data_IF_883819019581
#
_entry.id   IF_883819019581
#
_cell.length_a   1.000
_cell.length_b   1.000
_cell.length_c   1.000
_cell.angle_alpha   90.00
_cell.angle_beta   90.00
_cell.angle_gamma   90.00
#
_symmetry.space_group_name_H-M   'P 1'
#
loop_
_entity.id
_entity.type
_entity.pdbx_description
1 polymer ?
#
# COMPACT_ATOMS: atom_id res chain seq x y z
N UNK A 1 -41.82 -5.68 11.59
CA UNK A 1 -41.32 -6.26 10.25
C UNK A 1 -40.18 -6.67 10.11
N UNK A 2 -40.18 -7.95 10.67
CA UNK A 2 -38.57 -8.46 10.07
C UNK A 2 -38.35 -9.23 9.11
N UNK A 3 -38.01 -8.60 8.05
CA UNK A 3 -37.79 -9.25 6.45
C UNK A 3 -36.56 -9.20 6.96
N UNK A 4 -35.97 -10.44 7.05
CA UNK A 4 -34.23 -10.98 6.90
C UNK A 4 -34.50 -10.36 5.24
N UNK A 5 -33.61 -9.71 5.31
CA UNK A 5 -32.82 -9.37 3.67
C UNK A 5 -31.95 -10.32 3.05
N UNK A 6 -32.62 -11.60 2.57
CA UNK A 6 -31.69 -12.73 2.28
C UNK A 6 -31.53 -12.50 0.56
N UNK A 7 -30.40 -11.17 0.62
CA UNK A 7 -29.33 -11.06 -1.03
C UNK A 7 -28.52 -12.20 -0.70
N UNK A 8 -28.02 -12.52 -1.76
CA UNK A 8 -27.08 -13.47 -1.69
C UNK A 8 -26.14 -12.52 -1.74
N UNK A 9 -24.63 -12.96 -1.36
CA UNK A 9 -23.63 -12.15 -1.15
C UNK A 9 -23.07 -11.10 -2.39
N UNK A 10 -23.28 -9.81 -3.08
CA UNK A 10 -22.96 -9.58 -4.19
C UNK A 10 -21.12 -9.80 -4.01
N UNK A 11 -20.37 -10.61 -5.25
CA UNK A 11 -19.34 -10.41 -5.20
C UNK A 11 -18.95 -9.53 -5.95
N UNK A 12 -16.86 -8.99 -5.93
CA UNK A 12 -16.61 -8.14 -6.30
C UNK A 12 -16.64 -8.67 -8.29
N UNK A 13 -16.98 -7.80 -9.02
CA UNK A 13 -16.75 -7.84 -9.94
C UNK A 13 -15.07 -8.36 -9.90
N UNK A 14 -14.07 -7.58 -9.51
CA UNK A 14 -12.81 -7.76 -9.68
C UNK A 14 -12.37 -8.75 -9.25
N UNK A 15 -12.37 -8.93 -6.96
CA UNK A 15 -11.69 -10.15 -6.53
C UNK A 15 -13.08 -10.84 -6.29
N UNK A 16 -13.67 -11.79 -7.52
CA UNK A 16 -14.72 -13.21 -8.07
C UNK A 16 -13.66 -14.33 -6.77
N UNK A 17 -14.07 -15.22 -5.97
CA UNK A 17 -13.63 -16.32 -5.39
C UNK A 17 -13.28 -16.97 -6.38
N UNK A 18 -13.01 -17.31 -7.57
CA UNK A 18 -11.73 -18.36 -8.26
C UNK A 18 -10.63 -17.42 -8.20
N UNK A 19 -10.92 -15.80 -8.58
CA UNK A 19 -9.11 -15.18 -8.42
C UNK A 19 -8.86 -15.32 -7.05
N UNK A 20 -9.18 -15.40 -5.73
CA UNK A 20 -8.98 -15.16 -4.49
C UNK A 20 -8.67 -16.29 -4.48
N UNK A 21 -9.20 -17.72 -4.68
CA UNK A 21 -8.24 -18.72 -4.52
C UNK A 21 -7.03 -18.83 -5.48
N UNK A 22 -7.37 -18.33 -6.56
CA UNK A 22 -5.84 -18.84 -7.50
C UNK A 22 -4.81 -17.99 -6.78
N UNK A 23 -5.54 -16.33 -6.42
CA UNK A 23 -3.92 -15.89 -5.36
C UNK A 23 -3.64 -16.55 -4.41
N UNK A 24 -4.21 -17.36 -3.99
CA UNK A 24 -4.09 -18.28 -2.51
C UNK A 24 -3.03 -19.50 -2.81
N UNK A 25 -3.67 -20.12 -3.76
CA UNK A 25 -2.78 -21.18 -4.37
C UNK A 25 -1.35 -20.67 -4.75
N UNK A 26 -1.40 -19.81 -5.59
CA UNK A 26 -0.05 -19.17 -5.87
C UNK A 26 0.81 -19.16 -4.92
N UNK A 27 0.49 -18.60 -3.61
CA UNK A 27 0.99 -17.99 -2.48
C UNK A 27 1.47 -19.11 -1.65
N UNK A 28 0.96 -20.12 -1.39
CA UNK A 28 1.07 -21.35 -0.83
C UNK A 28 2.58 -22.28 -1.62
N UNK A 29 1.47 -22.48 -2.94
CA UNK A 29 2.42 -23.38 -4.09
C UNK A 29 3.66 -22.86 -4.68
N UNK A 30 3.68 -21.73 -4.89
CA UNK A 30 4.67 -20.83 -5.51
C UNK A 30 4.45 -21.12 -7.40
N UNK A 31 3.55 -21.70 -7.62
CA UNK A 31 3.11 -21.78 -9.01
C UNK A 31 2.06 -21.01 -9.65
N UNK A 32 2.32 -20.56 -10.68
CA UNK A 32 1.04 -20.17 -11.44
C UNK A 32 0.31 -21.20 -12.10
N UNK A 33 -1.01 -21.11 -12.46
CA UNK A 33 -1.77 -22.01 -13.46
C UNK A 33 -1.56 -21.74 -14.88
N UNK A 34 -0.97 -22.55 -15.77
CA UNK A 34 -1.02 -21.97 -17.33
C UNK A 34 -2.41 -22.35 -17.91
N UNK A 35 -2.61 -20.82 -18.56
CA UNK A 35 -4.06 -21.05 -18.93
C UNK A 35 -3.48 -20.36 -20.29
N UNK A 36 -4.34 -20.49 -21.45
CA UNK A 36 -4.51 -19.72 -22.67
C UNK A 36 -4.84 -18.34 -22.38
N UNK A 37 -4.93 -17.55 -23.19
CA UNK A 37 -5.69 -15.80 -23.16
C UNK A 37 -6.47 -16.48 -23.76
N UNK A 38 -8.03 -15.84 -22.91
CA UNK A 38 -9.63 -15.71 -24.21
C UNK A 38 -10.23 -14.87 -22.95
N UNK A 39 -10.70 -13.88 -23.09
CA UNK A 39 -11.45 -12.77 -22.67
C UNK A 39 -13.07 -13.04 -22.50
N UNK A 40 -13.79 -13.56 -21.86
CA UNK A 40 -15.19 -13.23 -21.96
C UNK A 40 -15.58 -11.55 -20.99
N UNK A 41 -15.45 -10.50 -21.84
CA UNK A 41 -15.53 -9.55 -21.38
C UNK A 41 -16.98 -8.81 -21.27
N UNK A 42 -17.69 -7.96 -19.89
CA UNK A 42 -18.80 -7.27 -19.64
C UNK A 42 -18.25 -5.87 -18.69
N UNK A 43 -16.77 -5.77 -18.61
CA UNK A 43 -16.90 -4.31 -18.02
C UNK A 43 -15.86 -3.42 -18.59
N UNK A 44 -15.68 -1.77 -18.13
CA UNK A 44 -15.20 -0.81 -18.25
C UNK A 44 -13.44 -0.92 -18.73
N UNK A 45 -13.38 -0.11 -19.38
CA UNK A 45 -11.74 -0.22 -19.89
C UNK A 45 -10.63 -0.43 -18.51
N UNK A 46 -9.72 -1.37 -18.85
CA UNK A 46 -8.71 -1.50 -17.01
C UNK A 46 -7.69 -1.49 -17.90
N UNK A 47 -6.90 -1.68 -17.66
CA UNK A 47 -5.18 -1.91 -18.35
C UNK A 47 -5.17 -2.85 -18.65
N UNK A 48 -5.58 -4.12 -18.59
CA UNK A 48 -6.19 -5.04 -19.90
C UNK A 48 -6.13 -5.04 -20.77
N UNK A 49 -6.99 -3.15 -21.64
CA UNK A 49 -7.40 -3.04 -22.23
C UNK A 49 -5.94 -2.35 -23.45
N UNK A 50 -4.87 -2.30 -22.55
CA UNK A 50 -3.43 -1.75 -23.55
C UNK A 50 -2.82 -2.59 -23.95
N UNK A 51 -2.59 -2.50 -25.55
CA UNK A 51 -1.78 -3.58 -26.39
C UNK A 51 -0.64 -2.72 -26.26
N UNK A 52 0.46 -3.20 -26.05
CA UNK A 52 1.80 -3.06 -25.79
C UNK A 52 2.67 -3.46 -27.12
N UNK A 53 3.27 -2.62 -28.07
CA UNK A 53 3.85 -2.96 -29.44
C UNK A 53 5.18 -4.05 -29.20
N UNK A 54 5.43 -4.99 -29.47
CA UNK A 54 6.80 -5.15 -29.66
C UNK A 54 7.75 -4.32 -30.05
N UNK A 55 8.93 -5.07 -29.26
CA UNK A 55 10.22 -4.10 -30.01
C UNK A 55 10.62 -5.20 -31.53
N UNK A 56 10.41 -4.55 -32.51
CA UNK A 56 10.66 -5.73 -33.81
C UNK A 56 11.68 -4.26 -34.98
N UNK A 57 11.46 -2.94 -34.82
CA UNK A 57 11.79 -2.37 -36.11
C UNK A 57 12.65 -1.33 -35.42
N UNK A 58 12.48 -1.12 -34.21
CA UNK A 58 12.97 0.16 -33.97
C UNK A 58 14.28 0.46 -32.51
N UNK A 59 13.91 -1.18 -32.16
CA UNK A 59 15.13 -1.64 -30.96
C UNK A 59 15.07 -2.80 -31.09
N UNK A 60 16.09 -4.02 -30.94
CA UNK A 60 16.54 -5.41 -30.58
C UNK A 60 15.61 -5.65 -29.44
N UNK A 61 14.96 -6.76 -29.08
CA UNK A 61 14.57 -6.98 -27.70
C UNK A 61 15.51 -7.91 -27.03
N UNK A 62 15.36 -7.48 -25.99
CA UNK A 62 16.31 -8.32 -24.46
C UNK A 62 16.55 -9.60 -24.96
N UNK A 63 17.65 -10.55 -25.05
CA UNK A 63 17.40 -12.16 -24.92
C UNK A 63 17.82 -12.26 -23.88
N UNK A 64 16.88 -13.31 -22.67
CA UNK A 64 16.51 -13.30 -21.55
C UNK A 64 18.30 -14.30 -21.28
N UNK A 65 18.73 -14.88 -21.76
CA UNK A 65 19.76 -15.95 -21.33
C UNK A 65 20.89 -14.93 -21.44
N UNK A 66 21.30 -13.73 -22.61
CA UNK A 66 22.10 -13.24 -22.81
C UNK A 66 22.14 -12.44 -21.43
N UNK A 67 21.04 -11.39 -21.34
CA UNK A 67 21.07 -9.72 -20.91
C UNK A 67 19.93 -10.48 -19.70
N UNK A 68 19.53 -9.81 -18.69
CA UNK A 68 19.16 -9.74 -17.46
C UNK A 68 17.94 -7.89 -17.57
N UNK A 69 16.28 -8.29 -17.74
CA UNK A 69 15.91 -7.07 -17.65
C UNK A 69 16.44 -6.71 -16.53
N UNK A 70 16.66 -5.01 -16.58
CA UNK A 70 17.01 -4.41 -15.22
C UNK A 70 15.27 -3.72 -14.53
N UNK A 71 15.05 -3.96 -13.05
CA UNK A 71 14.12 -3.60 -12.77
C UNK A 71 14.06 -2.57 -11.88
N UNK A 72 14.99 -2.32 -11.37
CA UNK A 72 15.56 -1.71 -10.45
C UNK A 72 15.08 -0.26 -10.72
N UNK A 73 14.57 0.49 -9.27
CA UNK A 73 13.55 1.69 -9.39
C UNK A 73 14.81 2.76 -8.68
N UNK A 74 15.39 4.16 -8.76
CA UNK A 74 15.55 4.96 -7.76
C UNK A 74 14.11 5.95 -7.78
N UNK A 75 13.91 6.40 -6.46
CA UNK A 75 13.16 7.29 -6.01
C UNK A 75 13.58 8.39 -5.44
N UNK A 76 13.78 9.43 -6.18
CA UNK A 76 14.42 10.95 -5.62
C UNK A 76 15.93 10.67 -5.96
N UNK A 77 16.13 10.17 -7.32
CA UNK A 77 17.66 10.63 -7.72
C UNK A 77 18.11 11.53 -7.87
N UNK A 78 19.35 12.44 -7.36
CA UNK A 78 19.72 13.49 -7.98
C UNK A 78 18.64 14.84 -6.98
N UNK A 79 17.69 14.77 -6.22
CA UNK A 79 16.84 15.17 -5.92
C UNK A 79 17.13 15.58 -3.91
N UNK A 80 17.82 13.84 -3.65
CA UNK A 80 17.44 13.99 -2.31
C UNK A 80 18.92 13.28 -1.63
N UNK A 81 19.55 13.57 -0.79
CA UNK A 81 20.90 13.09 -0.14
C UNK A 81 20.55 11.32 -0.11
N UNK A 82 19.65 10.49 -0.02
CA UNK A 82 18.95 9.43 0.51
C UNK A 82 18.01 8.79 0.25
N UNK A 83 18.53 8.67 -1.69
CA UNK A 83 17.22 8.36 -2.28
C UNK A 83 16.78 6.94 -2.25
N UNK A 84 15.46 6.61 -2.40
CA UNK A 84 14.91 5.16 -1.87
C UNK A 84 14.79 4.21 -3.03
N UNK A 85 15.85 2.96 -3.00
CA UNK A 85 16.78 1.95 -4.24
C UNK A 85 15.28 1.33 -4.20
N UNK A 86 14.32 0.45 -5.42
CA UNK A 86 13.75 -0.70 -4.87
C UNK A 86 14.19 -1.30 -6.50
N UNK A 87 14.27 -3.21 -6.07
CA UNK A 87 14.65 -3.97 -6.96
C UNK A 87 13.75 -3.86 -7.93
N UNK A 88 12.51 -4.05 -7.98
CA UNK A 88 11.23 -3.79 -8.07
C UNK A 88 10.68 -2.84 -8.22
N UNK A 89 9.90 -2.53 -9.39
CA UNK A 89 8.72 -1.01 -9.80
C UNK A 89 7.30 -1.55 -8.72
N UNK A 90 7.69 -1.78 -7.66
CA UNK A 90 6.54 -2.51 -6.94
C UNK A 90 6.73 -2.07 -5.49
N UNK A 91 5.45 -1.24 -4.89
CA UNK A 91 5.37 -1.02 -3.27
C UNK A 91 4.40 -1.23 -2.69
N UNK A 92 4.32 -2.07 -1.53
CA UNK A 92 3.15 -2.06 -1.00
C UNK A 92 2.51 -0.94 -0.29
N UNK A 93 1.15 -0.99 -0.39
CA UNK A 93 0.46 -0.05 -0.13
C UNK A 93 0.36 0.39 1.63
N UNK A 94 0.08 1.49 1.51
CA UNK A 94 -0.51 2.26 3.00
C UNK A 94 -1.20 1.45 3.92
N UNK A 95 -1.47 0.26 4.95
CA UNK A 95 -2.44 0.10 5.25
C UNK A 95 -2.02 0.09 6.96
N UNK A 96 -3.02 0.44 7.67
CA UNK A 96 -2.44 1.01 9.43
C UNK A 96 -2.78 -0.05 9.75
N UNK A 97 -1.79 -0.12 11.27
CA UNK A 97 -1.80 -1.13 12.11
C UNK A 97 -3.01 -0.83 12.99
N UNK A 98 -4.02 -1.48 13.23
CA UNK A 98 -5.46 -1.39 14.18
C UNK A 98 -6.27 -1.89 12.67
N UNK A 99 -5.97 -1.53 11.27
CA UNK A 99 -7.13 -2.07 9.93
C UNK A 99 -6.03 -3.27 9.79
N UNK A 100 -4.95 -3.47 9.85
CA UNK A 100 -4.47 -5.17 9.96
C UNK A 100 -3.73 -5.40 11.24
N UNK A 101 -3.34 -6.96 11.73
CA UNK A 101 -2.92 -6.97 12.67
C UNK A 101 -1.09 -7.38 12.40
N UNK A 102 -0.73 -6.84 13.86
CA UNK A 102 0.84 -6.98 13.65
C UNK A 102 1.14 -8.51 12.82
N UNK A 103 0.43 -9.58 13.05
CA UNK A 103 1.26 -10.36 11.74
C UNK A 103 1.05 -10.36 10.23
N UNK A 104 0.45 -9.72 9.92
CA UNK A 104 0.06 -9.10 8.80
C UNK A 104 1.02 -7.73 8.34
N UNK A 105 1.20 -7.11 9.19
CA UNK A 105 2.20 -6.12 8.81
C UNK A 105 3.74 -6.84 8.92
N UNK A 106 3.89 -7.41 9.93
CA UNK A 106 5.13 -8.19 10.49
C UNK A 106 5.30 -9.59 8.68
N UNK A 107 4.01 -10.05 8.20
CA UNK A 107 4.34 -10.94 7.19
C UNK A 107 4.72 -10.28 6.14
N UNK A 108 4.22 -8.74 5.74
CA UNK A 108 4.13 -8.04 4.77
C UNK A 108 5.60 -7.15 4.65
N UNK A 109 6.20 -7.23 5.55
CA UNK A 109 7.40 -6.27 5.81
C UNK A 109 8.60 -7.84 5.66
N UNK A 110 8.50 -8.81 5.93
CA UNK A 110 9.21 -9.71 5.59
C UNK A 110 9.25 -10.06 3.85
N UNK A 111 8.24 -10.61 4.00
CA UNK A 111 7.65 -10.52 1.70
C UNK A 111 8.26 -9.50 1.24
N UNK A 112 7.90 -8.01 1.84
CA UNK A 112 8.58 -6.59 1.13
C UNK A 112 10.48 -6.70 0.95
N UNK A 113 11.00 -7.18 2.08
CA UNK A 113 12.41 -7.42 1.81
C UNK A 113 12.87 -8.33 1.15
N UNK A 114 12.22 -9.43 1.28
CA UNK A 114 12.52 -10.94 0.23
C UNK A 114 12.65 -10.38 -1.08
N UNK A 115 11.62 -9.47 -1.76
CA UNK A 115 10.73 -8.92 -3.35
C UNK A 115 12.20 -7.65 -3.32
N UNK A 116 12.98 -7.36 -2.39
CA UNK A 116 13.70 -5.92 -2.56
C UNK A 116 12.82 -4.67 -2.60
N UNK A 117 11.60 -4.52 -2.56
CA UNK A 117 10.34 -3.57 -2.70
C UNK A 117 10.11 -3.14 -0.53
N UNK A 118 9.25 -2.18 -1.02
CA UNK A 118 9.02 -1.17 0.40
C UNK A 118 7.85 -1.60 0.36
N UNK A 119 7.63 -1.32 2.08
CA UNK A 119 6.74 -1.49 3.07
C UNK A 119 5.83 -0.04 3.06
N UNK A 120 4.69 0.06 3.59
CA UNK A 120 4.16 1.83 4.04
C UNK A 120 3.13 1.46 5.17
N UNK A 121 3.41 2.23 6.61
CA UNK A 121 2.94 2.28 7.59
C UNK A 121 1.66 2.38 7.60
N UNK A 122 0.81 3.25 6.59
CA UNK A 122 -0.66 3.38 6.64
C UNK A 122 -0.76 4.43 7.61
N UNK A 123 -1.78 5.23 8.06
CA UNK A 123 -2.45 5.32 9.16
C UNK A 123 -2.06 5.29 10.50
N UNK A 124 -1.34 3.98 11.08
CA UNK A 124 -1.20 3.76 12.18
C UNK A 124 -0.19 4.02 13.25
N UNK A 125 0.91 5.03 12.62
CA UNK A 125 2.46 4.72 13.21
C UNK A 125 3.19 3.92 12.73
N UNK A 126 4.41 3.60 13.33
CA UNK A 126 5.31 2.47 12.76
C UNK A 126 5.61 1.92 13.87
N UNK A 127 5.09 0.43 13.51
CA UNK A 127 5.20 -0.61 14.34
C UNK A 127 6.64 -1.02 14.32
N UNK A 128 7.25 -1.55 16.06
CA UNK A 128 8.52 -1.98 15.65
C UNK A 128 8.64 -3.46 15.20
N UNK A 129 7.86 -4.19 15.24
CA UNK A 129 7.43 -5.29 13.66
C UNK A 129 7.79 -5.28 13.23
N UNK A 130 6.49 -3.62 12.22
CA UNK A 130 7.06 -3.83 10.86
C UNK A 130 8.41 -2.93 10.61
N UNK A 131 8.86 -2.45 11.50
CA UNK A 131 10.23 -1.37 11.09
C UNK A 131 10.95 -2.79 11.00
N UNK A 132 11.09 -3.61 11.97
CA UNK A 132 12.43 -4.76 11.91
C UNK A 132 12.30 -5.98 10.79
N UNK A 133 11.44 -5.82 10.46
CA UNK A 133 10.88 -6.81 9.02
C UNK A 133 11.40 -6.14 7.85
N UNK A 134 10.39 -5.34 8.00
CA UNK A 134 10.98 -4.21 6.57
C UNK A 134 11.88 -3.58 6.13
N UNK A 135 12.99 -3.70 5.21
CA UNK A 135 14.12 -3.72 4.96
C UNK A 135 14.08 -1.75 4.63
N UNK A 136 12.74 -1.77 4.17
CA UNK A 136 12.62 -0.21 3.17
C UNK A 136 11.02 0.01 3.61
N UNK A 137 11.19 1.21 4.40
CA UNK A 137 9.82 1.35 5.36
C UNK A 137 9.20 2.46 5.25
N UNK A 138 8.26 3.04 4.48
CA UNK A 138 8.06 3.99 4.17
C UNK A 138 7.06 4.83 5.47
N UNK A 139 6.89 5.74 6.01
CA UNK A 139 6.21 5.90 6.98
C UNK A 139 4.94 7.10 6.29
N UNK A 140 3.81 6.83 6.06
CA UNK A 140 2.97 7.62 5.84
C UNK A 140 2.33 8.91 6.99
N UNK A 141 2.86 10.00 6.48
CA UNK A 141 2.36 11.68 6.96
C UNK A 141 1.29 11.94 6.60
N UNK A 142 -0.01 12.10 7.31
CA UNK A 142 -1.20 12.42 7.67
C UNK A 142 -2.23 13.48 8.34
N UNK A 143 -3.36 13.66 7.49
CA UNK A 143 -3.83 15.07 8.24
C UNK A 143 -3.79 15.03 9.60
N UNK A 144 -4.26 14.18 10.32
CA UNK A 144 -4.48 13.88 11.98
C UNK A 144 -3.01 13.84 12.73
N UNK A 145 -2.17 13.01 12.14
CA UNK A 145 -0.93 12.84 13.06
C UNK A 145 -1.16 11.67 14.41
N UNK A 146 -2.15 10.66 13.82
CA UNK A 146 -2.27 9.47 14.64
C UNK A 146 -1.26 8.83 14.56
N UNK A 147 -0.63 8.38 15.75
CA UNK A 147 1.06 7.51 15.90
C UNK A 147 1.64 8.40 14.95
N UNK A 148 1.64 9.66 14.54
CA UNK A 148 3.26 10.11 14.64
C UNK A 148 3.80 10.61 15.30
N UNK A 149 4.93 9.85 14.79
CA UNK A 149 6.52 9.81 16.06
C UNK A 149 7.56 10.34 15.46
N UNK A 150 8.73 11.95 15.81
CA UNK A 150 8.82 12.86 15.43
C UNK A 150 10.57 11.26 14.95
N UNK A 151 10.91 10.30 16.40
CA UNK A 151 12.04 9.35 16.46
C UNK A 151 11.74 8.64 15.20
N UNK A 152 10.31 7.70 14.67
CA UNK A 152 10.04 7.19 14.07
C UNK A 152 10.15 7.79 12.68
N UNK A 153 9.86 8.92 12.64
CA UNK A 153 10.00 9.46 10.91
C UNK A 153 11.65 9.74 10.38
N UNK A 154 12.20 9.63 11.45
CA UNK A 154 13.76 9.62 11.46
C UNK A 154 14.50 8.36 10.90
N UNK A 155 13.66 6.89 11.32
CA UNK A 155 13.87 5.95 11.08
C UNK A 155 13.43 5.13 9.77
N UNK A 156 12.44 6.26 9.47
CA UNK A 156 11.70 5.74 7.95
C UNK A 156 13.29 6.10 6.82
N UNK A 157 12.45 5.22 5.82
CA UNK A 157 13.39 5.32 4.94
C UNK A 157 12.89 6.50 3.83
N UNK A 158 11.54 6.48 3.60
CA UNK A 158 10.99 7.30 3.00
C UNK A 158 9.52 7.59 3.79
N UNK A 159 9.14 9.53 3.36
CA UNK A 159 7.55 9.83 3.85
C UNK A 159 7.31 9.80 3.12
N UNK A 160 5.76 9.24 3.24
CA UNK A 160 4.54 9.41 2.09
C UNK A 160 3.39 10.67 2.32
N UNK A 161 3.33 11.79 2.16
CA UNK A 161 2.60 12.18 2.11
C UNK A 161 1.06 12.42 1.95
N UNK A 162 -0.26 11.90 2.80
CA UNK A 162 -1.34 11.40 2.51
C UNK A 162 -1.81 12.91 2.35
N UNK A 163 -2.33 13.21 1.14
CA UNK A 163 -3.28 13.87 0.43
C UNK A 163 -4.50 13.31 0.93
N UNK A 164 -4.73 12.28 0.60
CA UNK A 164 -6.39 11.52 0.47
C UNK A 164 -5.90 10.08 -0.16
N UNK A 165 -7.01 9.30 0.01
CA UNK A 165 -7.35 8.37 -0.15
C UNK A 165 -8.72 7.87 -1.73
N UNK A 166 -7.87 7.09 -2.57
CA UNK A 166 -9.45 6.31 -3.81
C UNK A 166 -10.80 5.79 -2.81
N UNK A 167 -10.35 5.15 -1.53
CA UNK A 167 -11.78 4.75 -1.45
C UNK A 167 -12.69 5.65 -0.67
N UNK A 168 -12.30 6.25 -0.41
CA UNK A 168 -12.91 7.95 0.42
C UNK A 168 -12.24 9.17 -0.40
N UNK A 169 -12.37 9.39 -1.29
CA UNK A 169 -11.96 10.83 -1.78
C UNK A 169 -12.64 11.91 -1.00
N UNK A 170 -11.57 12.90 -0.25
CA UNK A 170 -12.23 14.17 0.49
C UNK A 170 -12.84 13.71 1.79
N UNK A 171 -12.27 12.66 2.44
CA UNK A 171 -12.38 12.24 3.77
C UNK A 171 -11.77 11.79 4.24
N UNK A 172 -10.91 11.45 5.55
CA UNK A 172 -9.54 11.20 6.05
C UNK A 172 -10.24 9.48 7.13
N UNK A 173 -9.04 8.81 7.13
CA UNK A 173 -9.21 7.83 7.72
C UNK A 173 -10.47 7.10 9.02
N UNK A 174 -11.17 6.14 9.01
CA UNK A 174 -12.01 6.23 10.02
C UNK A 174 -11.07 4.29 10.70
N UNK A 175 -11.15 4.26 11.96
CA UNK A 175 -10.91 3.38 12.63
C UNK A 175 -12.01 3.14 13.59
N UNK A 176 -12.71 2.19 13.84
CA UNK A 176 -13.85 2.03 14.89
C UNK A 176 -12.89 1.51 15.90
N UNK A 177 -13.99 1.79 17.13
CA UNK A 177 -13.55 1.43 18.43
C UNK A 177 -13.72 -0.08 18.90
N UNK A 178 -14.28 -0.54 18.40
CA UNK A 178 -14.64 -2.07 18.24
C UNK A 178 -12.50 -2.89 17.99
N UNK A 179 -12.32 -2.18 16.57
CA UNK A 179 -10.70 -2.11 16.92
C UNK A 179 -9.76 -1.29 17.46
N UNK A 180 -10.14 -0.64 18.26
CA UNK A 180 -9.32 0.10 18.99
C UNK A 180 -8.84 -0.41 20.24
N UNK A 181 -8.06 -1.48 19.91
CA UNK A 181 -7.39 -2.37 21.19
C UNK A 181 -6.35 -1.59 21.86
N UNK A 182 -5.90 -1.91 23.27
CA UNK A 182 -5.03 -1.03 24.06
C UNK A 182 -3.71 -0.82 23.30
N UNK A 183 -3.15 -1.49 22.60
CA UNK A 183 -1.54 -1.27 21.48
C UNK A 183 -1.77 -0.75 20.77
N UNK A 184 -3.23 -0.41 19.81
CA UNK A 184 -3.62 0.74 19.16
C UNK A 184 -3.80 2.22 19.95
N UNK A 185 -4.83 1.76 20.34
CA UNK A 185 -5.19 3.24 21.38
C UNK A 185 -3.66 3.57 21.95
N UNK A 186 -2.74 3.09 22.49
CA UNK A 186 -1.11 3.47 22.86
C UNK A 186 -0.54 3.84 21.65
N UNK A 187 -0.04 3.46 20.70
CA UNK A 187 0.08 3.72 19.10
C UNK A 187 -0.45 5.23 18.80
N UNK A 188 -1.58 5.40 19.00
CA UNK A 188 -2.43 6.71 18.46
C UNK A 188 -2.26 7.68 19.55
N UNK A 189 -2.27 7.39 20.66
CA UNK A 189 -2.24 8.65 22.06
C UNK A 189 -4.13 8.98 22.20
N UNK A 190 -5.01 7.32 21.86
CA UNK A 190 -6.64 7.61 21.45
C UNK A 190 -7.02 7.11 22.80
N UNK A 191 -7.91 7.30 23.21
CA UNK A 191 -8.74 6.43 24.17
C UNK A 191 -9.12 4.86 23.60
N UNK A 192 -8.99 3.54 24.52
CA UNK A 192 -9.58 2.90 24.21
C UNK A 192 -11.05 2.66 23.67
N UNK A 193 -11.13 1.66 22.78
CA UNK A 193 -12.53 2.07 21.98
C UNK A 193 -13.33 2.76 22.18
N UNK A 194 -12.70 3.73 21.53
CA UNK A 194 -13.35 4.80 20.59
C UNK A 194 -12.96 5.09 19.31
N UNK A 195 -14.02 5.60 17.98
CA UNK A 195 -13.55 5.55 17.37
C UNK A 195 -12.84 7.03 16.59
N UNK A 196 -11.60 6.16 15.86
CA UNK A 196 -10.73 7.30 15.39
C UNK A 196 -11.60 8.05 14.13
N UNK A 197 -11.83 9.35 13.98
CA UNK A 197 -11.66 10.29 12.85
C UNK A 197 -10.70 10.90 12.11
N UNK A 198 -10.00 10.79 10.95
CA UNK A 198 -9.07 11.63 10.68
C UNK A 198 -9.59 12.94 10.35
N UNK A 199 -8.80 13.75 10.24
CA UNK A 199 -8.95 15.23 9.32
C UNK A 199 -9.41 14.80 8.09
N UNK A 200 -9.98 15.79 7.45
CA UNK A 200 -9.93 15.49 5.60
C UNK A 200 -8.66 16.39 4.82
N UNK A 201 -8.28 17.03 5.94
CA UNK A 201 -7.24 17.96 5.31
C UNK A 201 -6.00 18.04 6.33
N UNK A 202 -4.94 18.12 6.16
CA UNK A 202 -3.44 18.64 7.07
C UNK A 202 -4.33 20.25 7.81
N UNK A 203 -4.02 19.92 8.52
CA UNK A 203 -4.43 21.39 9.57
C UNK A 203 -3.24 22.63 9.20
N UNK A 204 -2.09 21.97 9.10
CA UNK A 204 -1.39 23.13 8.86
C UNK A 204 -0.31 23.31 7.36
N UNK A 205 -1.42 22.95 6.59
CA UNK A 205 -1.16 23.66 5.28
C UNK A 205 -2.39 24.01 4.81
N UNK A 206 -2.98 25.00 3.83
CA UNK A 206 -3.98 24.87 3.07
C UNK A 206 -3.49 25.50 1.67
N UNK A 207 -2.49 25.69 1.05
CA UNK A 207 -1.85 25.51 0.13
C UNK A 207 -0.71 24.95 -0.68
N UNK A 208 0.28 25.23 -1.92
CA UNK A 208 0.84 24.30 -2.10
C UNK A 208 2.56 25.11 -2.01
N UNK A 209 1.95 26.16 -1.27
CA UNK A 209 3.36 27.07 -0.51
C UNK A 209 3.56 26.79 0.73
N UNK A 210 2.43 26.08 1.50
CA UNK A 210 2.50 25.97 2.81
C UNK A 210 3.11 24.47 2.53
N UNK A 211 2.64 23.48 1.69
CA UNK A 211 3.04 21.84 1.27
C UNK A 211 5.08 22.34 1.28
N UNK A 212 5.42 23.17 0.38
CA UNK A 212 6.41 23.30 0.53
C UNK A 212 7.25 23.64 1.35
N UNK A 213 7.05 25.11 2.30
CA UNK A 213 7.85 25.12 3.74
C UNK A 213 7.45 24.34 4.50
N UNK A 214 6.14 23.29 4.46
CA UNK A 214 6.71 22.01 5.43
C UNK A 214 7.36 20.71 4.83
N UNK A 215 8.09 20.59 3.92
CA UNK A 215 9.08 20.17 3.34
C UNK A 215 10.37 20.30 3.10
N UNK A 216 10.71 21.55 3.12
CA UNK A 216 11.70 22.39 3.64
C UNK A 216 12.03 22.24 5.27
#
# INVERSE_FOLDING_TARGET
MTGEFQRPPAYSGTWHPDAIEEIQEKAELGRYQIRGQATKRQNLPTFDDLVFTPAGLSRMPLEGYRERCDTKVVIGEGRVSRPLVLERPIMIAGMSFGALSVNAKRALGIAATRCGISTCTGEGGMHPEEREHSSKLVMQYLPSRYGMNPYDLKKADMIEIGAGQGAKPGTGGVLLGLKMSEEVAKMRDLPVGIDQRSGCRHPDWMGADDLYMKLE
#
